data_IF_277454113170
#
_entry.id   IF_277454113170
#
_cell.length_a   1.000
_cell.length_b   1.000
_cell.length_c   1.000
_cell.angle_alpha   90.00
_cell.angle_beta   90.00
_cell.angle_gamma   90.00
#
_symmetry.space_group_name_H-M   'P 1'
#
loop_
_entity.id
_entity.type
_entity.pdbx_description
1 polymer ?
#
# COMPACT_ATOMS: atom_id res chain seq x y z
N UNK A 1 -9.68 -0.51 -19.26
CA UNK A 1 -9.67 0.69 -18.66
C UNK A 1 -8.36 1.32 -18.31
N UNK A 2 -7.75 2.98 -18.15
CA UNK A 2 -6.60 3.27 -17.14
C UNK A 2 -6.54 3.01 -16.09
N UNK A 3 -5.29 2.18 -15.46
CA UNK A 3 -5.59 2.25 -13.97
C UNK A 3 -4.71 3.22 -13.66
N UNK A 4 -3.25 3.62 -14.18
CA UNK A 4 -2.50 4.99 -13.94
C UNK A 4 -2.70 6.01 -14.97
N UNK A 5 -3.33 7.04 -14.46
CA UNK A 5 -3.36 8.32 -15.57
C UNK A 5 -2.00 8.89 -15.65
N UNK A 6 -1.26 8.81 -14.57
CA UNK A 6 -0.29 9.93 -14.83
C UNK A 6 0.72 9.44 -15.81
N UNK A 7 1.03 8.49 -15.90
CA UNK A 7 1.80 7.51 -16.56
C UNK A 7 1.18 6.91 -18.43
N UNK A 8 -0.43 7.20 -17.94
CA UNK A 8 -1.44 6.66 -19.12
C UNK A 8 -0.93 5.25 -19.16
N UNK A 9 -1.01 4.18 -17.99
CA UNK A 9 -0.83 3.20 -18.15
C UNK A 9 -2.62 2.64 -18.16
N UNK A 10 -2.58 1.28 -18.97
CA UNK A 10 -3.83 0.57 -19.04
C UNK A 10 -3.82 -0.64 -18.41
N UNK A 11 -5.03 -0.83 -18.13
CA UNK A 11 -5.27 -2.56 -17.36
C UNK A 11 -4.58 -3.61 -18.17
N UNK A 12 -4.34 -3.37 -19.37
CA UNK A 12 -4.24 -4.21 -20.60
C UNK A 12 -2.98 -4.62 -20.41
N UNK A 13 -2.15 -3.23 -20.45
CA UNK A 13 -0.49 -3.39 -20.38
C UNK A 13 -0.15 -4.24 -18.94
N UNK A 14 -0.97 -3.37 -17.80
CA UNK A 14 -0.43 -4.08 -16.69
C UNK A 14 -1.00 -5.73 -16.86
N UNK A 15 -1.73 -6.55 -16.93
CA UNK A 15 -2.20 -7.78 -17.85
C UNK A 15 -0.58 -8.16 -18.25
N UNK A 16 -0.47 -8.07 -19.30
CA UNK A 16 0.32 -8.42 -19.97
C UNK A 16 1.76 -8.62 -19.70
N UNK A 17 1.98 -7.75 -18.37
CA UNK A 17 3.43 -7.60 -17.59
C UNK A 17 3.57 -8.84 -16.68
N UNK A 18 2.31 -8.92 -16.03
CA UNK A 18 1.79 -9.91 -15.19
C UNK A 18 2.08 -11.44 -15.71
N UNK A 19 1.36 -11.59 -17.36
CA UNK A 19 1.86 -12.71 -17.81
C UNK A 19 3.14 -13.01 -18.36
N UNK A 20 3.97 -11.44 -18.72
CA UNK A 20 5.43 -11.97 -18.87
C UNK A 20 5.92 -12.09 -17.21
N UNK A 21 5.22 -12.20 -16.50
CA UNK A 21 6.10 -12.83 -15.07
C UNK A 21 6.34 -11.85 -13.90
N UNK A 22 5.54 -10.65 -14.36
CA UNK A 22 5.72 -9.32 -13.31
C UNK A 22 4.40 -10.12 -11.71
N UNK A 23 5.01 -10.50 -10.69
CA UNK A 23 4.65 -10.82 -9.21
C UNK A 23 4.17 -9.82 -8.33
N UNK A 24 5.20 -8.47 -8.20
CA UNK A 24 4.87 -7.71 -7.36
C UNK A 24 4.66 -6.20 -7.68
N UNK A 25 4.56 -5.54 -7.11
CA UNK A 25 4.42 -3.84 -7.68
C UNK A 25 5.62 -2.96 -7.50
N UNK A 26 7.03 -3.76 -7.51
CA UNK A 26 8.24 -3.30 -7.74
C UNK A 26 8.32 -3.63 -9.11
N UNK A 27 8.09 -4.96 -9.66
CA UNK A 27 7.98 -5.45 -11.01
C UNK A 27 7.06 -4.53 -11.98
N UNK A 28 6.30 -4.48 -11.66
CA UNK A 28 5.30 -3.09 -12.37
C UNK A 28 5.90 -2.22 -12.27
N UNK A 29 6.52 -1.29 -11.55
CA UNK A 29 6.65 -0.05 -11.60
C UNK A 29 8.23 0.07 -12.35
N UNK A 30 8.73 -1.10 -12.55
CA UNK A 30 9.60 -1.20 -13.28
C UNK A 30 9.46 -1.35 -14.75
N UNK A 31 8.76 -2.23 -14.82
CA UNK A 31 8.13 -2.62 -16.35
C UNK A 31 7.31 -1.35 -17.21
N UNK A 32 6.50 -0.87 -16.01
CA UNK A 32 5.26 -0.08 -16.66
C UNK A 32 5.51 1.55 -16.39
N UNK A 33 6.49 1.64 -15.18
CA UNK A 33 6.21 2.87 -14.50
C UNK A 33 5.13 2.88 -13.61
N UNK A 34 4.15 1.95 -13.64
CA UNK A 34 3.17 2.20 -12.74
C UNK A 34 3.28 2.61 -11.50
N UNK A 35 2.22 3.93 -10.63
CA UNK A 35 2.68 4.57 -9.49
C UNK A 35 3.70 4.70 -8.81
N UNK A 36 4.48 5.28 -10.20
CA UNK A 36 5.93 6.00 -9.63
C UNK A 36 5.41 7.74 -9.85
N UNK A 37 4.46 8.23 -10.15
CA UNK A 37 4.55 9.76 -9.89
C UNK A 37 3.20 10.08 -8.27
N UNK A 38 1.96 9.56 -8.45
CA UNK A 38 1.12 10.19 -7.50
C UNK A 38 0.89 8.89 -6.36
N UNK A 39 1.10 7.95 -6.42
CA UNK A 39 0.81 6.63 -6.23
C UNK A 39 -0.32 6.37 -5.66
N UNK A 40 -1.61 6.54 -6.64
CA UNK A 40 -2.72 6.67 -5.94
C UNK A 40 -3.66 5.33 -6.60
N UNK A 41 -2.83 5.41 -7.78
CA UNK A 41 -3.21 3.45 -8.60
C UNK A 41 -2.14 2.64 -8.10
N UNK A 42 -1.84 2.37 -6.81
CA UNK A 42 -0.72 1.51 -6.56
C UNK A 42 -1.81 0.39 -5.63
N UNK A 43 -2.79 0.67 -5.44
CA UNK A 43 -4.06 -0.72 -5.03
C UNK A 43 -4.12 -1.25 -5.65
N UNK A 44 -4.97 0.04 -6.80
CA UNK A 44 -5.85 -0.92 -8.18
C UNK A 44 -4.67 -1.74 -8.70
N UNK A 45 -3.44 -1.42 -8.63
CA UNK A 45 -2.06 -2.21 -9.51
C UNK A 45 -2.00 -3.65 -8.92
N UNK A 46 -1.98 -3.57 -7.45
CA UNK A 46 -2.01 -4.73 -6.73
C UNK A 46 -3.20 -5.88 -7.18
N UNK A 47 -4.54 -5.23 -7.37
CA UNK A 47 -5.17 -5.82 -7.55
C UNK A 47 -4.77 -7.17 -8.60
N UNK A 48 -4.27 -6.62 -9.72
CA UNK A 48 -3.83 -7.43 -11.18
C UNK A 48 -2.84 -8.43 -10.68
N UNK A 49 -2.50 -8.55 -9.75
CA UNK A 49 -1.54 -9.24 -9.58
C UNK A 49 -1.34 -10.47 -8.35
N UNK A 50 -1.12 -11.19 -8.73
CA UNK A 50 -1.20 -12.75 -8.22
C UNK A 50 -1.33 -12.90 -6.90
N UNK A 51 -0.29 -11.96 -6.12
CA UNK A 51 -0.06 -12.07 -4.24
C UNK A 51 -1.21 -11.05 -3.95
N UNK A 52 -2.28 -10.47 -4.79
CA UNK A 52 -2.75 -9.36 -4.25
C UNK A 52 -4.46 -9.52 -4.09
N UNK A 53 -4.46 -11.19 -4.65
CA UNK A 53 -6.32 -11.66 -4.22
C UNK A 53 -6.76 -11.41 -2.59
N UNK A 54 -5.34 -11.26 -1.49
CA UNK A 54 -5.55 -12.09 -0.38
C UNK A 54 -5.37 -10.66 1.00
N UNK A 55 -4.88 -9.52 0.17
CA UNK A 55 -4.41 -8.48 1.21
C UNK A 55 -5.04 -7.26 1.15
N UNK A 56 -6.07 -7.00 0.94
CA UNK A 56 -6.87 -5.96 0.35
C UNK A 56 -8.44 -5.90 1.18
N UNK A 57 -8.60 -6.49 1.87
CA UNK A 57 -10.33 -6.57 2.19
C UNK A 57 -10.56 -5.68 3.62
N UNK A 58 -9.28 -5.08 4.11
CA UNK A 58 -9.75 -4.36 5.27
C UNK A 58 -9.11 -2.65 5.38
N UNK A 59 -9.62 -1.72 4.55
CA UNK A 59 -9.67 -0.61 4.44
C UNK A 59 -10.87 0.45 4.33
N UNK A 60 -12.18 -0.58 3.96
CA UNK A 60 -13.35 0.06 3.94
C UNK A 60 -14.46 0.03 4.54
N UNK A 61 -14.18 -1.56 5.09
CA UNK A 61 -15.28 -2.11 6.48
C UNK A 61 -14.66 -1.13 7.74
N UNK A 62 -13.46 -1.04 8.32
CA UNK A 62 -13.08 0.49 9.28
C UNK A 62 -13.38 1.83 9.22
N UNK A 63 -14.06 2.36 8.08
CA UNK A 63 -14.80 3.31 8.32
C UNK A 63 -16.20 3.53 8.55
N UNK A 64 -16.93 2.17 7.83
CA UNK A 64 -18.27 2.27 8.41
C UNK A 64 -18.68 2.04 10.00
N UNK A 65 -17.51 1.06 10.37
CA UNK A 65 -17.61 0.86 11.58
C UNK A 65 -17.56 1.67 12.66
N UNK A 66 -16.74 2.64 12.71
CA UNK A 66 -16.79 3.93 13.34
C UNK A 66 -18.10 4.84 13.60
N UNK A 67 -18.86 5.03 12.94
CA UNK A 67 -19.86 5.55 13.00
C UNK A 67 -20.98 5.36 13.92
N UNK A 68 -20.91 3.81 13.64
CA UNK A 68 -21.82 2.89 14.66
C UNK A 68 -21.48 2.25 15.93
N UNK A 69 -21.35 3.05 17.01
CA UNK A 69 -20.98 2.39 18.72
C UNK A 69 -22.18 1.45 18.38
N UNK A 70 -21.63 0.02 18.45
CA UNK A 70 -22.09 -1.08 19.14
C UNK A 70 -21.32 -1.92 19.61
N UNK A 71 -20.89 -1.83 20.41
CA UNK A 71 -19.72 -3.66 21.21
C UNK A 71 -20.74 -4.55 21.23
N UNK A 72 -19.94 -5.74 20.70
CA UNK A 72 -19.50 -7.38 20.67
C UNK A 72 -18.76 -8.21 21.00
N UNK A 73 -17.89 -8.41 21.57
CA UNK A 73 -16.93 -9.05 21.49
C UNK A 73 -16.76 -10.56 20.75
N UNK A 74 -15.87 -11.04 19.80
CA UNK A 74 -15.51 -11.93 19.55
C UNK A 74 -13.89 -12.45 19.54
N UNK A 75 -13.10 -13.32 20.12
CA UNK A 75 -12.06 -13.52 20.55
C UNK A 75 -11.17 -13.95 18.76
N UNK A 76 -9.85 -13.68 18.73
CA UNK A 76 -8.59 -14.19 18.14
C UNK A 76 -8.36 -13.80 16.65
N UNK A 77 -7.48 -14.26 16.20
CA UNK A 77 -5.80 -14.13 16.61
C UNK A 77 -5.14 -13.25 16.76
N UNK A 78 -3.72 -12.89 17.11
CA UNK A 78 -2.71 -12.03 17.07
C UNK A 78 -2.38 -12.13 15.51
N UNK A 79 -2.12 -11.07 15.03
CA UNK A 79 -1.08 -10.48 13.34
C UNK A 79 -0.07 -9.34 14.32
N UNK A 80 0.71 -10.04 14.29
CA UNK A 80 2.44 -9.13 14.88
C UNK A 80 2.35 -8.10 14.39
N UNK A 81 3.04 -7.14 15.46
CA UNK A 81 3.62 -6.24 15.65
C UNK A 81 3.55 -4.97 14.43
N UNK A 82 2.49 -4.29 14.46
CA UNK A 82 2.47 -3.04 13.28
C UNK A 82 3.05 -1.85 14.13
N UNK A 83 4.60 -2.35 14.22
CA UNK A 83 5.26 -1.14 14.92
C UNK A 83 5.03 -0.19 13.65
N UNK A 84 4.73 -0.09 12.81
CA UNK A 84 4.74 1.63 11.97
C UNK A 84 5.45 2.69 13.15
N UNK A 85 7.15 1.96 13.24
CA UNK A 85 7.66 3.16 13.41
C UNK A 85 8.51 3.72 12.39
N UNK A 86 7.72 5.00 11.54
CA UNK A 86 8.48 5.56 11.01
C UNK A 86 9.25 5.89 10.98
N UNK A 87 10.78 5.86 10.82
CA UNK A 87 12.58 6.56 11.86
C UNK A 87 12.37 7.82 10.78
N UNK A 88 11.53 8.79 12.10
CA UNK A 88 12.04 10.40 12.26
C UNK A 88 13.48 9.70 13.06
N UNK A 89 14.76 9.50 11.95
CA UNK A 89 15.91 10.01 12.33
C UNK A 89 16.13 11.26 13.46
N UNK A 90 15.60 11.83 14.44
CA UNK A 90 15.96 12.91 15.01
C UNK A 90 17.39 12.85 15.33
N UNK A 91 18.21 13.49 14.25
CA UNK A 91 19.64 14.17 14.86
C UNK A 91 19.36 14.63 15.57
N UNK A 92 20.04 14.21 16.77
CA UNK A 92 20.73 15.05 17.82
C UNK A 92 21.91 16.26 17.89
N UNK A 93 21.44 17.48 17.42
CA UNK A 93 22.38 18.58 17.53
C UNK A 93 22.25 18.65 19.24
N UNK A 94 23.86 17.79 19.71
CA UNK A 94 24.17 18.58 20.65
C UNK A 94 25.06 19.65 20.42
N UNK A 95 25.19 20.80 20.67
CA UNK A 95 26.41 21.91 20.94
C UNK A 95 25.88 23.09 22.17
N UNK A 96 26.80 22.09 23.74
CA UNK A 96 27.36 22.95 24.39
C UNK A 96 27.06 24.58 24.41
N UNK A 97 26.46 25.10 25.63
CA UNK A 97 27.27 26.36 26.53
C UNK A 97 26.84 25.89 27.58
N UNK A 98 27.46 25.92 28.61
CA UNK A 98 28.02 26.32 29.98
C UNK A 98 28.96 27.05 30.43
N UNK A 99 27.98 27.78 31.28
CA UNK A 99 28.42 29.25 31.84
C UNK A 99 29.57 29.33 33.02
#
# INVERSE_FOLDING_TARGET
MYVCVCNAITERQIRSSVESGSTTLADLQFDLGVATCCGSCADTACQYLPAGASACEHAYEASISAANGHTQATELPPPRATTRRFPIHVVAAGSAKAA
#
